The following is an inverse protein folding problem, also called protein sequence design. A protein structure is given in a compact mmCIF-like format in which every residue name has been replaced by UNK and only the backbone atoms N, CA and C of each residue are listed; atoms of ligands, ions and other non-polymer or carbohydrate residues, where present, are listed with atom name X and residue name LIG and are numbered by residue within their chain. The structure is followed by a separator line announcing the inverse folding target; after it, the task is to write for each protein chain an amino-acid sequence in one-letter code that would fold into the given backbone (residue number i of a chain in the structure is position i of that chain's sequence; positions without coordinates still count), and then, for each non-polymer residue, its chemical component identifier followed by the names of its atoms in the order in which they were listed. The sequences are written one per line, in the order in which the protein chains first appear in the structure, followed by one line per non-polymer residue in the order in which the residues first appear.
data_IF_110401569927
#
_entry.id   IF_110401569927
#
_cell.length_a   1.000
_cell.length_b   1.000
_cell.length_c   1.000
_cell.angle_alpha   90.00
_cell.angle_beta   90.00
_cell.angle_gamma   90.00
#
_symmetry.space_group_name_H-M   'P 1'
#
loop_
_entity.id
_entity.type
_entity.pdbx_description
1 polymer ?
#
# COMPACT_ATOMS: atom_id res chain seq x y z
N UNK A 1 28.08 39.23 -30.21
CA UNK A 1 28.01 37.99 -30.57
C UNK A 1 27.14 36.50 -29.66
N UNK A 2 26.08 37.20 -29.57
CA UNK A 2 24.27 37.11 -29.31
C UNK A 2 23.98 36.65 -30.94
N UNK A 3 24.28 35.57 -31.35
CA UNK A 3 23.52 34.69 -32.44
C UNK A 3 23.65 33.25 -32.65
N UNK A 4 22.34 32.83 -31.77
CA UNK A 4 21.80 32.00 -32.98
C UNK A 4 21.73 30.70 -32.63
N UNK A 5 21.87 29.74 -31.48
CA UNK A 5 21.39 28.26 -31.36
C UNK A 5 20.34 28.21 -31.81
N UNK A 6 20.06 27.66 -33.37
CA UNK A 6 18.79 27.45 -33.45
C UNK A 6 17.51 26.20 -32.39
N UNK A 7 16.59 27.14 -32.31
CA UNK A 7 15.31 26.59 -31.78
C UNK A 7 15.03 25.54 -33.02
N UNK A 8 15.44 24.90 -33.12
CA UNK A 8 14.74 23.84 -33.68
C UNK A 8 13.51 23.19 -33.28
N UNK A 9 12.15 23.25 -33.62
CA UNK A 9 11.10 23.21 -33.12
C UNK A 9 11.41 21.62 -32.98
N UNK A 10 11.35 20.72 -31.41
CA UNK A 10 11.62 19.94 -30.94
C UNK A 10 10.24 19.66 -30.83
N UNK A 11 10.31 17.99 -31.22
CA UNK A 11 8.44 17.47 -31.11
C UNK A 11 7.66 17.78 -30.01
N UNK A 12 8.31 17.56 -28.87
CA UNK A 12 7.75 18.17 -27.59
C UNK A 12 7.07 19.90 -27.61
N UNK A 13 7.96 20.51 -28.84
CA UNK A 13 6.99 22.20 -29.10
C UNK A 13 5.96 21.44 -29.29
N UNK A 14 5.30 20.55 -30.01
CA UNK A 14 4.28 20.72 -30.53
C UNK A 14 3.20 19.63 -29.36
N UNK A 15 3.42 19.06 -28.94
CA UNK A 15 3.07 18.38 -27.61
C UNK A 15 2.89 19.22 -26.08
N UNK A 16 3.63 20.17 -26.10
CA UNK A 16 3.34 21.41 -25.01
C UNK A 16 1.88 22.32 -25.60
N UNK A 17 1.86 22.23 -26.57
CA UNK A 17 0.58 22.78 -27.19
C UNK A 17 -0.81 22.51 -27.13
N UNK A 18 -0.76 20.59 -26.34
CA UNK A 18 -1.76 19.51 -26.05
C UNK A 18 -1.49 19.60 -24.48
N UNK A 19 -0.56 19.86 -23.94
CA UNK A 19 -0.72 19.76 -22.18
C UNK A 19 -0.58 21.02 -22.00
N UNK A 20 -1.56 21.71 -21.71
CA UNK A 20 -1.58 22.74 -20.77
C UNK A 20 -1.48 22.81 -19.41
N UNK A 21 -0.55 23.84 -18.89
CA UNK A 21 -0.32 23.61 -17.54
C UNK A 21 0.71 22.97 -16.67
N UNK A 22 1.21 22.52 -17.87
CA UNK A 22 2.67 21.56 -17.87
C UNK A 22 4.05 22.03 -18.18
N UNK A 23 4.72 21.84 -17.15
CA UNK A 23 6.11 22.49 -17.35
C UNK A 23 7.13 21.59 -17.56
N UNK A 24 7.88 21.90 -19.22
CA UNK A 24 9.32 21.03 -18.96
C UNK A 24 10.78 21.74 -18.47
N UNK A 25 11.63 20.42 -18.40
CA UNK A 25 12.91 21.25 -18.43
C UNK A 25 14.05 20.52 -19.25
N UNK A 26 14.62 21.48 -19.77
CA UNK A 26 15.62 20.91 -20.82
C UNK A 26 17.18 20.69 -19.91
N UNK A 27 17.62 20.09 -20.19
CA UNK A 27 19.19 19.96 -19.31
C UNK A 27 20.15 19.99 -20.37
N UNK A 28 20.85 20.81 -20.92
CA UNK A 28 22.19 20.75 -21.87
C UNK A 28 23.74 20.89 -21.07
N UNK A 29 24.17 20.24 -21.69
CA UNK A 29 25.73 20.48 -21.93
C UNK A 29 26.84 20.43 -22.94
N UNK A 30 27.33 21.13 -22.84
CA UNK A 30 28.98 21.20 -23.96
C UNK A 30 29.62 20.35 -24.40
N UNK A 31 30.05 19.15 -22.82
CA UNK A 31 30.87 18.28 -22.89
C UNK A 31 29.90 17.05 -23.06
N UNK A 32 30.91 15.75 -23.30
CA UNK A 32 29.79 14.38 -23.76
C UNK A 32 29.45 14.39 -21.84
N UNK A 33 28.47 13.99 -21.77
CA UNK A 33 27.56 13.32 -20.68
C UNK A 33 26.86 11.85 -20.33
N UNK A 34 26.77 11.07 -19.62
CA UNK A 34 26.34 10.36 -19.49
C UNK A 34 24.74 10.48 -19.22
N UNK A 35 23.76 9.55 -19.59
CA UNK A 35 22.53 9.43 -18.81
C UNK A 35 22.35 10.27 -17.10
N UNK A 36 23.22 8.93 -16.93
CA UNK A 36 22.70 8.85 -15.14
C UNK A 36 23.36 10.24 -14.65
N UNK A 37 24.12 11.21 -15.34
CA UNK A 37 25.04 12.71 -14.78
C UNK A 37 23.54 13.52 -15.13
N UNK A 38 22.92 13.50 -16.33
CA UNK A 38 21.69 14.18 -16.48
C UNK A 38 20.89 14.20 -15.53
N UNK A 39 20.53 12.69 -15.24
CA UNK A 39 19.76 12.43 -14.15
C UNK A 39 19.96 13.25 -12.63
N UNK A 40 21.11 12.91 -12.40
CA UNK A 40 21.82 13.65 -11.22
C UNK A 40 21.57 15.40 -11.68
N UNK A 41 21.84 15.83 -12.57
CA UNK A 41 21.76 17.68 -12.60
C UNK A 41 20.10 17.70 -12.34
N UNK A 42 19.04 17.03 -13.14
CA UNK A 42 17.40 17.36 -13.12
C UNK A 42 17.15 17.12 -11.95
N UNK A 43 17.80 16.20 -10.88
CA UNK A 43 17.39 15.83 -9.61
C UNK A 43 17.87 17.35 -8.46
N UNK A 44 19.11 17.39 -9.12
CA UNK A 44 19.51 18.99 -7.86
C UNK A 44 18.87 19.80 -8.57
N UNK A 45 18.27 20.14 -10.12
CA UNK A 45 18.12 21.59 -10.22
C UNK A 45 16.34 21.60 -9.58
N UNK A 46 15.35 20.30 -9.49
CA UNK A 46 14.41 19.98 -8.83
C UNK A 46 14.24 20.49 -7.01
N UNK A 47 14.98 20.16 -6.69
CA UNK A 47 15.49 20.26 -5.47
C UNK A 47 15.78 21.59 -5.16
N UNK A 48 16.72 22.13 -6.12
CA UNK A 48 17.29 23.79 -6.20
C UNK A 48 15.95 25.15 -5.57
N UNK A 49 15.36 24.56 -7.45
CA UNK A 49 13.90 25.41 -7.25
C UNK A 49 12.52 25.30 -6.35
N UNK A 50 12.81 23.84 -5.52
CA UNK A 50 11.69 23.43 -4.59
C UNK A 50 12.01 24.02 -3.10
N UNK A 51 13.60 24.18 -2.72
CA UNK A 51 13.91 24.69 -1.82
C UNK A 51 13.78 26.29 -1.68
N UNK A 52 14.03 27.00 -2.86
CA UNK A 52 14.16 28.49 -2.97
C UNK A 52 12.64 29.10 -3.24
N UNK A 53 11.67 28.41 -3.37
CA UNK A 53 10.13 28.44 -3.99
C UNK A 53 8.92 27.61 -3.35
N UNK A 54 9.42 27.20 -2.38
CA UNK A 54 8.60 25.72 -1.27
C UNK A 54 7.44 25.11 -2.73
N UNK A 55 7.56 25.04 -4.07
CA UNK A 55 6.91 25.06 -5.20
C UNK A 55 7.61 23.53 -5.28
N UNK A 56 6.25 22.26 -4.82
CA UNK A 56 6.78 20.92 -5.51
C UNK A 56 6.76 20.83 -7.09
N UNK A 57 8.03 20.50 -7.69
CA UNK A 57 8.08 20.16 -8.91
C UNK A 57 8.44 18.82 -9.23
N UNK A 58 7.90 18.14 -9.83
CA UNK A 58 7.29 16.85 -10.34
C UNK A 58 7.48 16.41 -11.39
N UNK A 59 8.87 15.57 -12.07
CA UNK A 59 9.04 15.08 -13.17
C UNK A 59 8.23 13.71 -13.51
N UNK A 60 6.92 13.56 -14.27
CA UNK A 60 6.77 12.80 -15.09
C UNK A 60 7.31 11.85 -15.99
N UNK A 61 7.64 10.50 -15.57
CA UNK A 61 8.54 9.71 -16.13
C UNK A 61 7.68 8.73 -17.14
N UNK A 62 6.63 8.52 -17.12
CA UNK A 62 5.52 7.60 -17.85
C UNK A 62 5.14 8.29 -18.26
N UNK A 63 4.11 7.80 -19.88
CA UNK A 63 2.97 8.74 -20.71
C UNK A 63 2.03 8.31 -19.50
N UNK A 64 1.35 6.89 -19.15
CA UNK A 64 0.61 6.31 -18.18
C UNK A 64 0.49 7.91 -16.69
N UNK A 65 1.31 7.99 -16.84
CA UNK A 65 1.71 9.20 -15.52
C UNK A 65 0.37 10.35 -15.60
N UNK A 66 0.62 10.71 -17.14
CA UNK A 66 0.38 12.43 -17.70
C UNK A 66 -1.27 11.83 -17.95
N UNK A 67 -1.36 10.40 -18.56
CA UNK A 67 -3.01 10.18 -18.19
C UNK A 67 -3.31 9.53 -16.83
N UNK A 68 -3.03 9.52 -16.00
CA UNK A 68 -3.77 9.44 -14.64
C UNK A 68 -4.82 10.64 -14.83
N UNK A 69 -6.23 10.64 -14.85
CA UNK A 69 -7.57 10.78 -14.37
C UNK A 69 -7.42 10.01 -13.28
N UNK A 70 -6.91 10.42 -12.06
CA UNK A 70 -6.62 9.24 -10.85
C UNK A 70 -7.72 9.77 -10.30
N UNK A 71 -9.21 9.57 -10.36
CA UNK A 71 -10.04 8.67 -9.46
C UNK A 71 -10.67 7.51 -10.23
N UNK A 72 -10.76 6.40 -9.21
CA UNK A 72 -11.46 5.43 -9.22
C UNK A 72 -12.56 6.03 -8.97
N UNK A 73 -13.61 6.28 -10.29
CA UNK A 73 -14.55 7.00 -10.60
C UNK A 73 -15.85 5.97 -11.06
N UNK A 74 -14.69 5.25 -11.51
CA UNK A 74 -15.66 3.98 -12.42
C UNK A 74 -16.89 3.11 -11.83
N UNK A 75 -16.31 3.21 -10.44
CA UNK A 75 -16.66 1.75 -9.79
C UNK A 75 -18.20 1.69 -9.28
N UNK A 76 -18.44 3.02 -8.73
CA UNK A 76 -19.61 3.12 -7.66
C UNK A 76 -20.42 4.51 -8.19
N UNK A 77 -21.97 4.40 -8.49
CA UNK A 77 -22.80 4.98 -8.59
C UNK A 77 -22.21 6.60 -8.82
N UNK A 78 -23.15 6.63 -10.30
CA UNK A 78 -22.23 7.70 -10.99
C UNK A 78 -23.26 9.19 -10.52
N UNK A 79 -24.69 8.71 -10.20
CA UNK A 79 -25.35 9.88 -9.95
C UNK A 79 -25.77 9.77 -8.71
N UNK A 80 -25.98 11.12 -7.73
CA UNK A 80 -25.73 11.50 -6.10
C UNK A 80 -27.13 11.70 -5.60
N UNK A 81 -27.93 11.41 -6.85
CA UNK A 81 -29.88 11.14 -6.42
C UNK A 81 -29.35 9.63 -6.32
N UNK A 82 -28.80 8.58 -6.57
CA UNK A 82 -29.03 7.10 -5.61
C UNK A 82 -28.05 6.99 -5.08
N UNK A 83 -27.83 8.07 -3.83
CA UNK A 83 -27.02 7.91 -2.83
C UNK A 83 -28.15 7.90 -1.82
N UNK A 84 -28.92 6.58 -1.21
CA UNK A 84 -29.54 6.37 0.19
C UNK A 84 -28.93 7.10 1.59
N UNK A 85 -29.68 7.76 2.43
CA UNK A 85 -28.88 7.67 3.99
C UNK A 85 -28.55 6.96 4.40
N UNK A 86 -27.23 6.82 5.26
CA UNK A 86 -26.42 5.96 5.72
C UNK A 86 -27.32 5.09 6.55
N UNK A 87 -27.40 3.23 6.75
CA UNK A 87 -27.79 2.53 7.34
C UNK A 87 -27.01 1.83 8.67
N UNK A 88 -25.88 2.20 8.54
CA UNK A 88 -24.67 1.99 9.30
C UNK A 88 -23.73 2.73 9.80
N UNK A 89 -23.14 2.80 11.23
CA UNK A 89 -22.41 3.78 11.96
C UNK A 89 -21.04 2.70 11.48
N UNK A 90 -20.09 3.79 11.33
CA UNK A 90 -18.53 3.19 11.35
C UNK A 90 -17.69 3.88 12.51
N UNK A 91 -16.65 3.03 12.68
CA UNK A 91 -15.23 3.60 13.35
C UNK A 91 -15.41 5.09 13.32
N UNK A 92 -15.12 5.92 13.29
CA UNK A 92 -14.74 7.42 13.31
C UNK A 92 -12.82 7.31 12.61
N UNK A 93 -12.23 7.04 13.31
CA UNK A 93 -10.58 6.62 12.67
C UNK A 93 -10.54 5.95 11.85
N UNK A 94 -11.59 4.92 11.56
CA UNK A 94 -11.12 4.25 10.03
C UNK A 94 -11.11 5.00 9.01
N UNK A 95 -12.52 6.03 9.55
CA UNK A 95 -13.27 7.07 8.26
C UNK A 95 -12.33 7.93 8.07
N UNK A 96 -11.45 8.55 8.75
CA UNK A 96 -10.62 9.55 8.44
C UNK A 96 -9.81 9.05 7.90
N UNK A 97 -8.73 7.96 8.10
CA UNK A 97 -7.83 7.51 7.07
C UNK A 97 -8.25 6.63 5.99
N UNK A 98 -9.26 6.25 5.83
CA UNK A 98 -10.24 6.60 4.48
C UNK A 98 -9.93 7.63 3.06
N UNK A 99 -11.06 8.38 3.98
CA UNK A 99 -11.05 10.16 3.44
C UNK A 99 -9.81 10.30 2.79
N UNK A 100 -9.15 10.39 4.10
CA UNK A 100 -7.16 10.43 3.75
C UNK A 100 -6.87 9.86 2.04
N UNK A 101 -7.10 8.76 2.60
CA UNK A 101 -6.73 7.56 1.04
C UNK A 101 -7.43 8.31 -0.20
N UNK A 102 -8.96 8.57 0.04
CA UNK A 102 -9.67 8.59 -1.35
C UNK A 102 -9.78 10.19 -1.79
N UNK A 103 -9.33 10.88 -0.68
CA UNK A 103 -8.68 12.47 -1.31
C UNK A 103 -7.33 12.56 -1.47
N UNK A 104 -6.72 12.27 -1.33
CA UNK A 104 -5.26 12.17 -1.80
C UNK A 104 -5.26 11.69 -3.63
N UNK A 105 -4.09 12.56 -4.41
CA UNK A 105 -3.46 11.84 -5.44
C UNK A 105 -2.29 11.12 -5.50
N UNK A 106 -1.26 11.47 -4.43
CA UNK A 106 -0.19 10.91 -3.83
C UNK A 106 -0.42 8.88 -3.92
N UNK A 107 0.08 8.28 -4.50
CA UNK A 107 -0.13 6.17 -4.41
C UNK A 107 0.29 5.82 -3.05
N UNK A 108 1.40 6.38 -2.64
CA UNK A 108 2.32 6.29 -1.06
C UNK A 108 1.03 6.72 -0.06
N UNK A 109 0.27 8.11 -0.06
CA UNK A 109 -0.56 8.11 1.21
C UNK A 109 -1.57 7.25 0.53
N UNK A 110 -2.17 7.09 -0.52
CA UNK A 110 -3.23 6.26 -0.66
C UNK A 110 -3.02 4.76 0.34
N UNK A 111 -1.98 4.31 -0.12
CA UNK A 111 -1.53 3.20 0.21
C UNK A 111 -1.65 3.17 1.84
N UNK A 112 -0.42 3.79 2.77
CA UNK A 112 -0.23 4.03 3.54
C UNK A 112 -1.79 4.28 4.56
N UNK A 113 -2.65 5.33 3.85
CA UNK A 113 -4.12 5.63 4.70
C UNK A 113 -4.66 4.10 4.78
N UNK A 114 -4.71 3.39 3.56
CA UNK A 114 -5.47 2.49 3.77
C UNK A 114 -4.70 1.48 4.71
N UNK A 115 -3.62 1.44 4.58
CA UNK A 115 -3.24 0.49 5.50
C UNK A 115 -3.62 0.76 6.85
N UNK A 116 -3.68 2.02 7.52
CA UNK A 116 -3.95 2.30 8.32
C UNK A 116 -5.45 1.99 9.17
N UNK A 117 -6.21 1.22 8.41
CA UNK A 117 -7.67 0.97 8.67
C UNK A 117 -7.05 -0.47 9.17
N UNK A 118 -6.84 -1.11 8.52
CA UNK A 118 -6.19 -2.45 8.83
C UNK A 118 -5.37 -2.56 10.38
N UNK A 119 -4.17 -1.84 10.50
CA UNK A 119 -3.01 -1.50 11.10
C UNK A 119 -4.02 -1.45 12.68
N UNK A 120 -5.09 -0.44 12.84
CA UNK A 120 -6.11 0.09 14.22
C UNK A 120 -6.19 -1.38 14.28
N UNK A 121 -6.79 -2.26 14.16
CA UNK A 121 -7.02 -3.50 14.86
C UNK A 121 -5.57 -4.92 14.94
N UNK A 122 -4.13 -4.61 15.06
CA UNK A 122 -3.13 -5.62 15.02
C UNK A 122 -3.48 -5.94 15.90
N UNK A 123 -3.52 -5.24 17.01
CA UNK A 123 -3.27 -5.10 18.16
C UNK A 123 -4.65 -6.50 19.35
N UNK A 124 -5.77 -5.74 18.65
CA UNK A 124 -6.55 -6.10 19.47
C UNK A 124 -7.38 -7.85 19.19
N UNK A 125 -6.67 -8.16 17.93
CA UNK A 125 -6.90 -8.81 17.14
C UNK A 125 -6.10 -10.27 17.32
N UNK A 126 -4.79 -9.90 17.17
CA UNK A 126 -3.28 -10.73 18.20
C UNK A 126 -3.59 -11.07 19.35
N UNK A 127 -4.43 -10.26 19.85
CA UNK A 127 -4.48 -10.59 21.84
C UNK A 127 -5.82 -11.48 21.68
N UNK A 128 -6.49 -11.37 21.09
CA UNK A 128 -8.15 -12.58 21.02
C UNK A 128 -7.57 -13.83 20.34
N UNK A 129 -6.94 -13.38 19.50
CA UNK A 129 -5.87 -14.78 18.88
C UNK A 129 -5.14 -15.41 19.79
N UNK A 130 -4.19 -14.70 20.43
CA UNK A 130 -3.61 -15.64 21.56
C UNK A 130 -4.41 -15.92 23.08
N UNK A 131 -5.49 -15.39 22.95
CA UNK A 131 -6.47 -15.63 24.38
C UNK A 131 -7.15 -16.82 24.04
N UNK A 132 -7.71 -17.01 22.62
CA UNK A 132 -8.24 -18.38 21.87
C UNK A 132 -7.32 -19.49 21.89
N UNK A 133 -6.00 -19.39 21.52
CA UNK A 133 -4.96 -20.06 21.81
C UNK A 133 -4.77 -20.98 23.03
N UNK A 134 -4.97 -19.76 23.92
CA UNK A 134 -4.37 -20.45 25.59
C UNK A 134 -5.78 -21.39 25.95
N UNK A 135 -7.36 -20.71 25.81
CA UNK A 135 -8.06 -21.04 25.74
C UNK A 135 -8.46 -22.88 25.55
N UNK A 136 -7.87 -23.00 24.08
CA UNK A 136 -8.35 -24.15 23.69
C UNK A 136 -7.25 -25.44 24.04
N UNK A 137 -5.89 -24.89 24.09
CA UNK A 137 -4.75 -25.26 25.33
C UNK A 137 -4.85 -25.89 26.72
N UNK A 138 -5.82 -25.16 27.22
CA UNK A 138 -5.81 -25.60 28.93
C UNK A 138 -7.11 -26.34 28.27
N UNK A 139 -8.23 -26.11 28.02
CA UNK A 139 -9.46 -26.60 27.58
C UNK A 139 -9.12 -28.53 27.06
N UNK A 140 -8.12 -28.52 26.44
CA UNK A 140 -8.24 -29.64 25.84
C UNK A 140 -8.09 -31.08 26.76
N UNK A 141 -8.44 -31.82 26.85
CA UNK A 141 -8.48 -33.67 27.51
C UNK A 141 -7.00 -33.85 27.76
N UNK A 142 -5.82 -33.42 27.33
CA UNK A 142 -4.57 -34.10 27.12
C UNK A 142 -3.75 -32.74 28.10
N UNK A 143 -4.50 -31.72 28.13
CA UNK A 143 -3.98 -30.80 29.08
C UNK A 143 -3.95 -30.87 30.38
N UNK A 144 -2.63 -30.89 31.45
CA UNK A 144 -3.07 -30.90 33.14
C UNK A 144 -2.48 -29.70 33.26
N UNK A 145 -3.48 -28.91 34.57
CA UNK A 145 -2.41 -27.85 35.39
C UNK A 145 -1.67 -28.60 36.46
N UNK A 146 -1.96 -29.61 36.56
CA UNK A 146 -1.08 -30.49 37.45
C UNK A 146 0.13 -30.78 36.87
N UNK A 147 0.51 -30.80 36.31
CA UNK A 147 1.55 -31.18 35.24
C UNK A 147 2.69 -30.00 34.82
N UNK A 148 3.74 -30.15 35.36
CA UNK A 148 4.82 -29.07 35.15
C UNK A 148 5.19 -29.11 33.64
N UNK A 149 5.32 -29.92 33.08
CA UNK A 149 5.42 -30.08 31.38
C UNK A 149 5.02 -29.55 30.74
N UNK A 150 3.43 -29.36 30.99
CA UNK A 150 2.34 -28.63 30.04
C UNK A 150 2.10 -27.61 30.47
N UNK A 151 2.31 -26.88 31.82
CA UNK A 151 2.41 -25.63 31.72
C UNK A 151 3.74 -24.98 31.21
N UNK A 152 4.80 -25.40 31.41
CA UNK A 152 6.44 -25.26 31.05
C UNK A 152 6.23 -24.98 29.26
N UNK A 153 5.07 -25.93 28.51
CA UNK A 153 4.71 -26.54 27.09
C UNK A 153 3.89 -24.75 26.99
N UNK A 154 2.96 -24.53 27.37
CA UNK A 154 1.87 -23.30 27.15
C UNK A 154 2.79 -22.15 27.88
N UNK A 155 3.68 -21.64 28.77
CA UNK A 155 4.81 -20.83 29.05
C UNK A 155 5.43 -20.45 27.83
N UNK A 156 5.88 -21.40 27.12
CA UNK A 156 6.59 -21.78 25.44
C UNK A 156 6.28 -21.33 24.59
N UNK A 157 5.17 -21.97 24.55
CA UNK A 157 4.06 -21.27 23.84
C UNK A 157 3.48 -19.83 23.21
N UNK A 158 3.41 -19.06 24.23
CA UNK A 158 3.05 -17.86 24.39
C UNK A 158 4.17 -16.76 24.46
N UNK A 159 5.59 -17.52 25.13
CA UNK A 159 6.64 -16.74 24.92
C UNK A 159 6.91 -16.47 23.51
N UNK A 160 6.91 -17.72 22.52
CA UNK A 160 7.19 -17.38 21.14
C UNK A 160 6.52 -16.40 20.21
N UNK A 161 5.37 -15.93 20.59
CA UNK A 161 3.93 -15.37 20.05
C UNK A 161 4.41 -13.71 20.79
N UNK A 162 4.87 -13.62 21.48
CA UNK A 162 4.58 -12.42 22.46
C UNK A 162 6.30 -11.84 22.23
N UNK A 163 7.26 -10.90 21.87
CA UNK A 163 8.49 -10.58 22.02
C UNK A 163 8.39 -9.49 22.97
N UNK A 164 9.02 -9.23 24.12
CA UNK A 164 9.15 -8.52 25.39
C UNK A 164 9.83 -7.16 24.62
N UNK A 165 9.68 -5.94 24.63
CA UNK A 165 10.83 -4.78 24.73
C UNK A 165 10.22 -4.02 26.10
N UNK A 166 11.10 -3.19 26.57
CA UNK A 166 10.86 -2.19 27.88
C UNK A 166 9.33 -1.27 27.69
N UNK A 167 9.15 -1.03 26.87
CA UNK A 167 7.81 -0.64 26.87
C UNK A 167 6.63 -1.08 26.38
N UNK A 168 6.38 -2.43 26.15
CA UNK A 168 5.40 -3.36 25.70
C UNK A 168 5.45 -4.62 25.17
N UNK A 169 4.58 -5.33 25.05
CA UNK A 169 3.94 -6.35 24.02
C UNK A 169 4.22 -5.96 22.18
N UNK A 170 5.51 -5.82 22.04
CA UNK A 170 5.57 -6.04 20.53
C UNK A 170 5.79 -7.34 19.87
N UNK A 171 4.32 -7.13 19.33
CA UNK A 171 3.43 -8.26 18.18
C UNK A 171 4.44 -8.72 16.76
N UNK A 172 4.25 -9.48 16.07
CA UNK A 172 4.59 -9.24 15.02
C UNK A 172 3.50 -8.76 13.66
N UNK A 173 3.82 -7.24 13.41
CA UNK A 173 2.99 -6.60 12.54
C UNK A 173 2.40 -7.78 11.42
N UNK A 174 3.29 -8.13 11.00
CA UNK A 174 2.89 -9.29 9.71
C UNK A 174 1.94 -10.20 9.91
N UNK A 175 2.21 -10.83 11.77
CA UNK A 175 1.13 -11.78 11.75
C UNK A 175 -0.04 -10.98 11.90
N UNK A 176 -0.61 -9.64 12.50
CA UNK A 176 -1.74 -9.14 13.17
C UNK A 176 -2.26 -8.53 12.12
N UNK A 177 -1.04 -8.13 10.79
CA UNK A 177 -2.10 -8.16 9.58
C UNK A 177 -2.37 -9.48 8.77
N UNK A 178 -2.01 -10.66 8.98
CA UNK A 178 -2.62 -11.98 8.26
C UNK A 178 -3.75 -12.31 9.38
N UNK A 179 -3.29 -12.04 10.69
CA UNK A 179 -4.98 -12.67 11.14
C UNK A 179 -5.98 -11.59 11.37
N UNK A 180 -5.82 -10.16 10.79
CA UNK A 180 -6.56 -8.97 10.52
C UNK A 180 -7.66 -9.29 9.33
N UNK A 181 -6.59 -9.89 8.22
CA UNK A 181 -7.01 -10.05 6.86
C UNK A 181 -7.77 -11.61 6.77
N UNK A 182 -7.46 -12.40 7.78
CA UNK A 182 -8.27 -13.47 8.14
C UNK A 182 -9.61 -13.50 8.32
N UNK A 183 -9.80 -12.39 9.47
CA UNK A 183 -10.92 -12.24 10.36
C UNK A 183 -12.05 -11.24 9.14
N UNK A 184 -11.37 -10.60 8.95
CA UNK A 184 -12.51 -9.51 7.70
C UNK A 184 -12.52 -9.66 6.75
N UNK A 185 -11.40 -10.24 5.46
CA UNK A 185 -11.73 -10.40 4.47
C UNK A 185 -12.01 -11.40 3.36
N UNK A 186 -13.02 -11.53 2.79
CA UNK A 186 -13.60 -12.84 1.78
C UNK A 186 -13.13 -12.62 0.19
N UNK A 187 -12.09 -13.19 0.50
CA UNK A 187 -11.48 -13.40 -0.42
C UNK A 187 -11.86 -13.44 -2.73
N UNK A 188 -13.22 -14.38 -2.07
CA UNK A 188 -14.40 -14.40 -3.21
C UNK A 188 -14.69 -13.17 -4.05
N UNK A 189 -15.41 -12.11 -2.55
CA UNK A 189 -15.54 -10.61 -2.77
C UNK A 189 -14.71 -9.84 -3.18
N UNK A 190 -13.43 -10.01 -2.89
CA UNK A 190 -12.03 -9.07 -2.93
C UNK A 190 -11.85 -9.35 -4.11
N UNK A 191 -11.70 -10.59 -4.86
CA UNK A 191 -11.41 -11.06 -6.35
C UNK A 191 -12.68 -10.17 -7.63
N UNK A 192 -13.99 -11.19 -6.90
CA UNK A 192 -14.92 -9.87 -7.71
C UNK A 192 -14.41 -8.29 -7.97
N UNK A 193 -14.09 -7.56 -6.89
CA UNK A 193 -14.11 -6.08 -6.84
C UNK A 193 -12.93 -5.57 -7.36
N UNK A 194 -11.79 -6.50 -6.93
CA UNK A 194 -10.87 -6.31 -8.20
C UNK A 194 -10.82 -6.26 -9.68
N UNK A 195 -11.46 -7.27 -10.06
CA UNK A 195 -12.07 -7.78 -11.21
C UNK A 195 -12.67 -6.48 -11.83
N UNK A 196 -13.90 -6.01 -11.02
CA UNK A 196 -14.47 -4.86 -11.59
C UNK A 196 -14.59 -4.02 -11.70
N UNK A 197 -12.83 -3.51 -11.07
CA UNK A 197 -12.41 -1.96 -11.18
C UNK A 197 -11.02 -2.63 -12.54
N UNK A 198 -9.99 -3.52 -12.31
CA UNK A 198 -9.47 -3.44 -13.31
C UNK A 198 -9.19 -4.97 -13.44
N UNK A 199 -9.83 -5.77 -14.52
CA UNK A 199 -9.67 -7.31 -14.26
C UNK A 199 -7.91 -7.81 -14.86
N UNK A 200 -6.82 -7.04 -15.00
CA UNK A 200 -5.61 -7.26 -15.20
C UNK A 200 -4.86 -7.50 -14.11
N UNK A 201 -5.55 -7.25 -12.99
CA UNK A 201 -5.01 -6.90 -11.17
C UNK A 201 -4.75 -7.84 -10.64
N UNK A 202 -5.95 -9.61 -11.21
CA UNK A 202 -6.03 -10.72 -10.64
C UNK A 202 -4.49 -11.56 -11.28
N UNK A 203 -4.22 -11.39 -12.50
CA UNK A 203 -2.87 -11.82 -13.11
C UNK A 203 -2.24 -11.43 -12.84
N UNK A 204 -1.94 -9.59 -12.40
CA UNK A 204 -0.65 -9.26 -12.06
C UNK A 204 -0.21 -9.53 -10.77
N UNK A 205 -0.90 -9.63 -10.02
CA UNK A 205 -0.76 -9.86 -8.24
C UNK A 205 -0.12 -11.59 -8.45
N UNK A 206 -0.68 -12.57 -9.36
CA UNK A 206 -0.51 -13.76 -9.56
C UNK A 206 1.12 -14.01 -10.28
N UNK A 207 1.60 -13.05 -11.34
CA UNK A 207 2.72 -13.47 -11.77
C UNK A 207 3.62 -12.49 -11.63
N UNK A 208 3.22 -11.35 -11.23
CA UNK A 208 4.21 -9.90 -10.62
C UNK A 208 4.77 -10.29 -9.83
N UNK A 209 5.94 -10.54 -8.94
CA UNK A 209 6.86 -9.63 -7.77
C UNK A 209 6.47 -8.09 -7.75
N UNK A 210 6.89 -7.51 -6.41
CA UNK A 210 6.78 -6.00 -6.83
C UNK A 210 7.92 -5.46 -6.33
N UNK A 211 8.71 -4.60 -8.04
CA UNK A 211 10.18 -4.64 -7.92
C UNK A 211 10.70 -3.97 -6.68
N UNK A 212 10.23 -2.57 -6.31
CA UNK A 212 10.84 -1.82 -4.99
C UNK A 212 10.67 -2.44 -3.40
N UNK A 213 9.97 -3.55 -3.25
CA UNK A 213 9.67 -4.50 -2.14
C UNK A 213 10.70 -5.58 -2.05
N UNK A 214 10.56 -6.24 -3.05
CA UNK A 214 10.63 -7.75 -3.34
C UNK A 214 9.30 -8.58 -2.40
N UNK A 215 8.03 -7.82 -2.70
CA UNK A 215 7.15 -8.86 -2.43
C UNK A 215 6.82 -9.53 -3.13
N UNK A 216 6.65 -10.82 -2.46
CA UNK A 216 6.44 -11.77 -3.91
C UNK A 216 4.91 -12.50 -4.10
N UNK A 217 4.62 -12.80 -5.63
CA UNK A 217 3.57 -13.35 -6.29
C UNK A 217 2.25 -13.53 -5.00
N UNK A 218 0.88 -13.43 -4.98
CA UNK A 218 0.01 -13.82 -4.56
C UNK A 218 -1.28 -14.74 -5.42
N UNK A 219 -1.64 -15.67 -5.07
CA UNK A 219 -2.51 -16.00 -6.14
C UNK A 219 -3.30 -16.48 -5.58
N UNK A 220 -4.72 -15.32 -5.56
CA UNK A 220 -6.32 -15.05 -4.92
C UNK A 220 -7.22 -16.16 -5.14
N UNK A 221 -6.86 -16.88 -6.67
CA UNK A 221 -7.75 -18.01 -6.87
C UNK A 221 -7.32 -19.35 -6.66
N UNK A 222 -6.41 -19.53 -5.47
CA UNK A 222 -6.13 -20.91 -4.71
C UNK A 222 -6.97 -21.23 -4.19
N UNK A 223 -6.79 -22.73 -3.95
CA UNK A 223 -7.56 -23.43 -3.24
C UNK A 223 -7.08 -23.48 -1.32
N UNK A 224 -6.17 -23.10 -1.51
CA UNK A 224 -5.50 -22.54 0.06
C UNK A 224 -5.63 -21.47 0.70
N UNK A 225 -6.57 -21.32 1.38
CA UNK A 225 -6.98 -20.11 2.02
C UNK A 225 -6.31 -19.62 2.89
N UNK A 226 -5.65 -20.39 3.78
CA UNK A 226 -4.59 -20.07 4.64
C UNK A 226 -3.01 -19.88 3.92
N UNK A 227 -2.76 -20.64 3.02
CA UNK A 227 -1.69 -19.81 1.93
C UNK A 227 -2.04 -18.70 1.46
N UNK A 228 -3.27 -18.51 1.10
CA UNK A 228 -3.48 -16.74 0.32
C UNK A 228 -3.41 -15.94 1.98
N UNK A 229 -3.92 -15.81 2.64
CA UNK A 229 -3.79 -15.32 3.45
C UNK A 229 -2.73 -14.71 4.03
N UNK A 230 -1.71 -15.80 3.99
CA UNK A 230 0.03 -15.88 4.62
C UNK A 230 0.56 -15.27 3.48
N UNK A 231 0.48 -15.32 2.26
CA UNK A 231 1.29 -14.49 0.59
C UNK A 231 0.54 -13.08 0.80
N UNK A 232 -0.88 -12.91 0.96
CA UNK A 232 -1.28 -11.55 0.96
C UNK A 232 -0.74 -10.67 2.23
N UNK A 233 -0.76 -11.07 3.51
CA UNK A 233 -0.23 -10.75 4.24
C UNK A 233 1.23 -9.70 4.12
N UNK A 234 1.81 -11.03 3.85
CA UNK A 234 3.69 -10.94 3.52
C UNK A 234 3.41 -9.60 2.09
N UNK A 235 3.00 -9.82 0.88
CA UNK A 235 2.95 -9.00 0.35
C UNK A 235 2.50 -7.60 0.56
N UNK A 236 1.49 -7.34 1.28
CA UNK A 236 0.97 -5.84 2.00
C UNK A 236 1.90 -5.58 2.79
N UNK A 237 2.33 -5.98 3.43
CA UNK A 237 3.97 -5.86 4.66
C UNK A 237 4.90 -5.63 3.72
N UNK A 238 5.34 -6.67 2.97
CA UNK A 238 6.88 -5.64 2.75
C UNK A 238 6.77 -4.29 1.75
N UNK A 239 5.40 -4.42 1.10
CA UNK A 239 5.31 -3.01 0.01
C UNK A 239 4.97 -1.44 1.26
N UNK A 240 4.43 -1.59 2.45
CA UNK A 240 4.15 -0.88 3.66
C UNK A 240 5.70 -0.59 4.24
N UNK A 241 6.24 -1.71 4.33
CA UNK A 241 7.45 -1.45 5.08
C UNK A 241 8.78 -0.47 4.30
N UNK A 242 8.49 -1.24 2.64
CA UNK A 242 9.43 -0.44 2.12
C UNK A 242 9.10 0.73 1.53
N UNK A 243 7.90 1.67 1.69
CA UNK A 243 7.26 2.54 1.27
C UNK A 243 7.75 3.66 2.57
N UNK A 244 7.72 3.23 4.01
CA UNK A 244 7.93 3.69 5.17
C UNK A 244 9.25 4.13 5.87
N UNK A 245 10.04 2.92 5.25
CA UNK A 245 11.91 2.81 5.35
C UNK A 245 12.51 3.18 4.34
N UNK A 246 12.94 4.41 4.20
CA UNK A 246 13.80 4.21 3.41
C UNK A 246 15.55 4.20 3.50
N UNK A 247 15.93 3.54 4.14
CA UNK A 247 17.56 3.30 4.93
C UNK A 247 18.52 3.51 3.58
N UNK A 248 19.59 3.72 3.82
CA UNK A 248 20.54 3.61 2.83
C UNK A 248 20.98 2.01 2.22
N UNK A 249 21.05 1.40 3.94
CA UNK A 249 21.57 0.18 3.56
C UNK A 249 20.43 -0.97 2.88
N UNK A 250 19.18 -0.41 2.42
CA UNK A 250 18.16 -1.42 1.99
C UNK A 250 18.08 -1.39 0.64
N UNK A 251 18.08 -2.57 0.13
CA UNK A 251 18.31 -3.15 -1.20
C UNK A 251 16.76 -2.50 -1.98
N UNK A 252 15.61 -2.39 -1.01
CA UNK A 252 14.31 -2.65 -1.45
C UNK A 252 13.67 -1.55 -0.51
N UNK A 253 13.78 -0.21 -1.34
CA UNK A 253 13.15 1.10 -1.32
C UNK A 253 12.01 1.59 -2.26
N UNK A 254 11.08 2.00 -1.37
CA UNK A 254 10.04 2.75 -2.25
C UNK A 254 11.02 4.17 -2.88
N UNK A 255 10.90 4.70 -3.82
CA UNK A 255 11.22 6.39 -4.61
C UNK A 255 10.04 6.42 -4.91
N UNK A 256 9.44 7.50 -4.32
CA UNK A 256 8.41 8.24 -5.07
C UNK A 256 8.41 8.94 -6.27
N UNK A 257 7.37 8.92 -7.26
CA UNK A 257 7.69 9.46 -8.37
C UNK A 257 8.53 8.37 -9.88
N UNK A 258 9.07 7.16 -9.14
CA UNK A 258 10.01 6.22 -9.84
C UNK A 258 9.36 5.16 -9.65
N UNK A 259 8.42 4.86 -8.45
CA UNK A 259 7.68 3.30 -8.35
C UNK A 259 6.14 3.64 -8.24
N UNK A 260 5.88 4.62 -8.32
CA UNK A 260 4.40 5.20 -8.60
C UNK A 260 3.50 4.05 -9.48
N UNK A 261 4.12 4.17 -10.47
CA UNK A 261 3.13 3.13 -11.58
C UNK A 261 3.24 1.73 -11.10
N UNK A 262 4.02 0.85 -10.25
CA UNK A 262 4.25 0.06 -9.39
C UNK A 262 3.43 -0.15 -8.48
N UNK A 263 3.26 0.81 -7.57
CA UNK A 263 2.85 1.11 -6.07
C UNK A 263 1.33 0.91 -6.61
N UNK A 264 0.67 1.85 -8.22
CA UNK A 264 -0.45 2.03 -7.90
C UNK A 264 -1.23 0.84 -8.64
N UNK A 265 -1.01 -0.22 -9.06
CA UNK A 265 -1.36 -2.12 -9.02
C UNK A 265 -1.94 -2.43 -8.05
N UNK A 266 -0.76 -1.84 -6.76
CA UNK A 266 -1.15 -2.31 -5.08
C UNK A 266 -2.06 -1.71 -4.32
N UNK A 267 -2.52 -0.27 -5.01
CA UNK A 267 -3.76 0.74 -4.03
C UNK A 267 -4.69 -0.21 -3.78
N UNK A 268 -5.23 -0.67 -5.22
CA UNK A 268 -6.73 -1.55 -5.38
C UNK A 268 -7.15 -2.60 -4.21
N UNK A 269 -5.76 -3.13 -3.78
CA UNK A 269 -5.77 -4.60 -3.03
C UNK A 269 -6.17 -3.85 -1.95
N UNK A 270 -5.16 -2.90 -0.91
CA UNK A 270 -5.26 -2.47 0.10
C UNK A 270 -6.56 -1.52 0.05
N UNK A 271 -6.98 -1.40 -0.96
CA UNK A 271 -8.72 -0.38 -0.95
C UNK A 271 -9.50 -1.49 -0.70
N UNK A 272 -9.75 -2.28 -1.18
CA UNK A 272 -10.54 -3.33 -1.33
C UNK A 272 -10.97 -4.19 0.06
N UNK A 273 -9.49 -3.99 0.77
CA UNK A 273 -9.22 -4.85 2.28
C UNK A 273 -9.83 -3.63 2.84
N UNK A 274 -9.31 -2.30 3.12
CA UNK A 274 -9.83 -1.60 3.64
C UNK A 274 -11.18 -1.64 3.77
N UNK A 275 -11.78 -1.53 2.47
CA UNK A 275 -13.51 -0.93 2.86
C UNK A 275 -14.08 -2.49 3.52
N UNK A 276 -13.84 -3.66 3.25
CA UNK A 276 -14.40 -4.97 4.15
C UNK A 276 -14.12 -4.88 5.40
N UNK A 277 -12.79 -4.39 6.00
CA UNK A 277 -12.50 -4.20 7.15
C UNK A 277 -13.48 -3.52 7.97
N UNK A 278 -13.78 -2.21 6.79
CA UNK A 278 -14.67 -0.59 7.61
C UNK A 278 -16.20 -1.73 7.57
N UNK A 279 -16.64 -2.07 6.47
CA UNK A 279 -18.10 -3.04 6.47
C UNK A 279 -17.99 -4.22 7.53
N UNK A 280 -17.02 -4.63 7.72
CA UNK A 280 -17.35 -6.20 8.70
C UNK A 280 -17.06 -5.80 10.33
N UNK A 281 -16.56 -4.36 10.48
CA UNK A 281 -16.63 -4.00 11.75
C UNK A 281 -17.78 -2.84 12.06
N UNK A 282 -18.67 -2.41 10.68
CA UNK A 282 -19.82 -1.64 11.39
C UNK A 282 -20.70 -2.04 11.89
N UNK A 283 -21.43 -1.11 12.52
CA UNK A 283 -22.59 -1.55 13.32
C UNK A 283 -24.04 -0.78 12.61
N UNK A 284 -25.13 -1.75 12.65
CA UNK A 284 -26.55 -1.57 11.71
C UNK A 284 -27.10 -0.01 12.40
N UNK A 285 -27.02 1.43 12.01
CA UNK A 285 -27.78 2.06 12.87
C UNK A 285 -29.37 1.99 12.90
#
# INVERSE_FOLDING_TARGET
MSSMLEDEPCGFDVLKRFLAGRLTLKVTSDSKRTSTEFDKFSSAFLFNISYNTDSALVQQRDFDELLRTGRITRTRRSNIDEIDPPRRTYVPDLIHHYQLAVGTENPMLEYISYYHVAEHFFESIFTEALVEQVKSKITHPDFSYKRKKDISSLIRDIGKSIKMRDEGVTFNEQEGLRLTLKKHVNICDLVVKLNEYDNSLIQHYRTSAVPFSGAQVVNLEGDDEELIFKHLASRIYKNRNSIVHSKESEKSKYTPFRDDKTLVKEVPLIRFISEQIIFSTSSIA
#
